data_IF_315000943312
#
_entry.id   IF_315000943312
#
_cell.length_a   1.000
_cell.length_b   1.000
_cell.length_c   1.000
_cell.angle_alpha   90.00
_cell.angle_beta   90.00
_cell.angle_gamma   90.00
#
_symmetry.space_group_name_H-M   'P 1'
#
loop_
_entity.id
_entity.type
_entity.pdbx_description
1 polymer ?
#
# COMPACT_ATOMS: atom_id res chain seq x y z
N UNK A 1 1.97 -11.18 -13.99
CA UNK A 1 0.76 -11.31 -13.26
C UNK A 1 -0.32 -9.81 -13.08
N UNK A 2 -1.49 -9.75 -13.02
CA UNK A 2 -2.07 -8.25 -13.32
C UNK A 2 -2.88 -8.29 -11.52
N UNK A 3 -1.78 -7.78 -11.02
CA UNK A 3 -2.62 -7.61 -9.08
C UNK A 3 -3.92 -6.64 -8.97
N UNK A 4 -4.48 -6.95 -8.71
CA UNK A 4 -5.93 -6.53 -8.29
C UNK A 4 -5.48 -5.17 -7.04
N UNK A 5 -6.67 -4.43 -6.97
CA UNK A 5 -6.34 -3.19 -5.72
C UNK A 5 -6.34 -3.98 -4.76
N UNK A 6 -6.77 -5.15 -4.10
CA UNK A 6 -7.41 -5.54 -2.69
C UNK A 6 -5.37 -6.27 -2.31
N UNK A 7 -5.12 -6.73 -3.20
CA UNK A 7 -3.58 -7.33 -3.24
C UNK A 7 -2.67 -5.99 -3.30
N UNK A 8 -2.85 -4.87 -4.04
CA UNK A 8 -1.75 -3.88 -3.72
C UNK A 8 -2.05 -3.25 -2.56
N UNK A 9 -3.45 -3.07 -1.75
CA UNK A 9 -3.74 -3.05 -0.50
C UNK A 9 -2.79 -3.65 0.30
N UNK A 10 -2.98 -5.34 0.94
CA UNK A 10 -2.57 -5.90 1.33
C UNK A 10 -0.87 -5.65 1.50
N UNK A 11 0.05 -5.78 0.04
CA UNK A 11 1.18 -5.50 -0.01
C UNK A 11 1.53 -3.93 1.01
N UNK A 12 1.20 -3.17 0.59
CA UNK A 12 1.50 -1.87 1.15
C UNK A 12 1.14 -2.01 2.97
N UNK A 13 0.01 -2.96 3.16
CA UNK A 13 -0.22 -2.86 4.55
C UNK A 13 1.48 -3.58 5.33
N UNK A 14 1.50 -4.73 4.65
CA UNK A 14 2.64 -5.26 4.90
C UNK A 14 3.75 -4.35 4.93
N UNK A 15 3.69 -4.19 4.05
CA UNK A 15 5.16 -2.97 4.07
C UNK A 15 5.41 -2.24 5.00
N UNK A 16 3.84 -1.21 5.64
CA UNK A 16 3.75 -0.52 6.88
C UNK A 16 4.10 -0.88 8.38
N UNK A 17 3.69 -2.16 8.19
CA UNK A 17 4.16 -3.43 9.58
C UNK A 17 5.06 -3.80 9.35
N UNK A 18 5.80 -4.07 8.58
CA UNK A 18 7.34 -4.59 8.45
C UNK A 18 8.16 -3.62 8.66
N UNK A 19 8.07 -2.09 8.68
CA UNK A 19 8.60 -0.78 9.00
C UNK A 19 8.58 -0.42 10.75
N UNK A 20 7.96 -1.48 11.23
CA UNK A 20 7.51 -1.09 12.65
C UNK A 20 7.96 -2.84 13.78
N UNK A 21 8.30 -3.96 12.87
CA UNK A 21 8.37 -5.24 13.74
C UNK A 21 8.77 -6.42 12.70
N UNK A 22 9.56 -7.23 13.24
CA UNK A 22 10.51 -8.13 12.34
C UNK A 22 9.45 -9.14 12.09
N UNK A 23 8.31 -9.11 13.04
CA UNK A 23 7.69 -10.46 13.91
C UNK A 23 5.93 -10.37 12.72
N UNK A 24 5.63 -9.99 11.62
CA UNK A 24 4.56 -9.89 10.94
C UNK A 24 4.21 -10.89 10.56
N UNK A 25 2.74 -11.02 11.14
CA UNK A 25 2.10 -12.26 10.42
C UNK A 25 0.91 -12.22 10.00
N UNK A 26 -0.28 -12.78 9.95
CA UNK A 26 -1.57 -12.94 9.24
C UNK A 26 -2.79 -12.25 10.34
N UNK A 27 -2.24 -11.82 12.03
CA UNK A 27 -3.23 -11.42 12.61
C UNK A 27 -3.13 -10.10 12.79
N UNK A 28 -1.31 -9.88 12.48
CA UNK A 28 -1.50 -8.40 12.65
C UNK A 28 -1.89 -7.71 11.29
N UNK A 29 -2.03 -8.29 10.25
CA UNK A 29 -2.89 -7.87 9.29
C UNK A 29 -4.20 -7.98 9.00
N UNK A 30 -4.67 -8.74 9.90
CA UNK A 30 -6.37 -8.30 10.59
C UNK A 30 -6.68 -7.41 11.46
N UNK A 31 -5.73 -7.06 12.30
CA UNK A 31 -6.04 -6.26 13.15
C UNK A 31 -5.98 -4.83 12.85
N UNK A 32 -4.93 -4.20 11.42
CA UNK A 32 -4.56 -3.41 11.35
C UNK A 32 -5.55 -2.67 10.07
N UNK A 33 -6.15 -3.63 9.03
CA UNK A 33 -6.88 -3.65 8.13
C UNK A 33 -8.53 -3.64 8.80
N UNK A 34 -8.75 -4.26 10.01
CA UNK A 34 -9.95 -5.23 10.39
C UNK A 34 -11.11 -5.72 9.67
N UNK A 35 -10.28 -6.79 8.65
CA UNK A 35 -10.52 -7.79 8.08
C UNK A 35 -10.89 -9.20 8.66
N UNK A 36 -11.30 -9.69 8.35
CA UNK A 36 -11.63 -11.01 9.08
C UNK A 36 -10.68 -11.86 8.62
N UNK A 37 -10.32 -12.93 9.39
CA UNK A 37 -9.26 -14.25 9.24
C UNK A 37 -8.94 -15.08 8.12
N UNK A 38 -10.35 -15.31 7.65
CA UNK A 38 -10.09 -16.31 6.48
C UNK A 38 -10.14 -15.11 5.13
N UNK A 39 -10.59 -13.72 5.14
CA UNK A 39 -10.88 -13.70 4.21
C UNK A 39 -8.74 -12.78 3.84
N UNK A 40 -7.82 -12.61 4.90
CA UNK A 40 -6.82 -12.58 5.02
C UNK A 40 -5.75 -13.39 4.92
N UNK A 41 -6.01 -14.59 5.15
CA UNK A 41 -5.75 -15.78 4.48
C UNK A 41 -5.75 -16.41 3.56
N UNK A 42 -6.99 -16.11 2.81
CA UNK A 42 -6.95 -16.38 1.13
C UNK A 42 -5.99 -15.17 0.57
N UNK A 43 -5.96 -13.82 1.08
CA UNK A 43 -5.30 -13.07 0.39
C UNK A 43 -3.85 -13.15 0.42
N UNK A 44 -3.34 -13.38 1.82
CA UNK A 44 -1.74 -13.84 1.96
C UNK A 44 -1.22 -15.03 0.96
N UNK A 45 -2.53 -15.89 0.85
CA UNK A 45 -2.25 -17.78 -0.06
C UNK A 45 -2.11 -16.67 -1.47
N UNK A 46 -3.14 -16.14 -2.03
CA UNK A 46 -3.06 -15.56 -3.46
C UNK A 46 -1.54 -14.59 -3.94
N UNK A 47 -0.56 -13.68 -2.72
CA UNK A 47 0.40 -13.37 -2.64
C UNK A 47 1.40 -13.83 -2.54
N UNK A 48 1.27 -14.96 -1.70
CA UNK A 48 2.45 -15.66 -1.79
C UNK A 48 2.78 -16.98 -3.08
N UNK A 49 1.81 -17.75 -3.27
CA UNK A 49 1.72 -17.74 -4.43
C UNK A 49 2.11 -17.26 -6.00
N UNK A 50 1.43 -16.12 -5.94
CA UNK A 50 2.08 -14.90 -6.98
C UNK A 50 3.36 -14.41 -6.65
N UNK A 51 4.44 -14.81 -5.69
CA UNK A 51 5.66 -14.26 -5.70
C UNK A 51 5.85 -13.31 -4.84
N UNK A 52 4.69 -12.53 -4.15
CA UNK A 52 4.95 -11.21 -3.50
C UNK A 52 5.42 -11.42 -2.24
N UNK A 53 5.09 -12.37 -1.36
CA UNK A 53 5.57 -12.38 -0.03
C UNK A 53 6.09 -13.67 0.04
N UNK A 54 6.85 -14.00 1.18
CA UNK A 54 7.32 -15.08 1.74
C UNK A 54 6.59 -15.42 3.01
N UNK A 55 6.56 -16.61 3.25
CA UNK A 55 5.54 -16.79 4.86
C UNK A 55 6.96 -18.08 5.23
N UNK A 56 7.52 -18.01 6.40
CA UNK A 56 8.19 -19.15 6.97
C UNK A 56 7.63 -19.75 7.96
N UNK A 57 7.98 -20.58 8.51
CA UNK A 57 7.55 -22.11 9.45
C UNK A 57 6.51 -21.57 10.71
N UNK A 58 7.34 -20.57 10.93
CA UNK A 58 6.11 -19.29 11.97
C UNK A 58 5.37 -18.51 12.00
N UNK A 59 4.91 -18.50 10.32
CA UNK A 59 4.42 -17.76 9.83
C UNK A 59 4.19 -16.19 9.94
N UNK A 60 5.67 -16.10 9.99
CA UNK A 60 6.56 -14.50 9.60
C UNK A 60 6.27 -14.32 8.01
N UNK A 61 5.78 -13.06 7.98
CA UNK A 61 5.36 -12.76 6.56
C UNK A 61 6.39 -11.87 5.97
N UNK A 62 7.41 -11.72 4.91
CA UNK A 62 8.32 -11.02 4.40
C UNK A 62 8.02 -10.77 3.06
N UNK A 63 8.21 -9.61 2.27
CA UNK A 63 7.75 -8.94 1.20
C UNK A 63 8.99 -9.78 -0.23
N UNK A 64 8.76 -10.32 -0.86
CA UNK A 64 9.61 -10.40 -2.31
C UNK A 64 9.90 -9.21 -2.80
N UNK A 65 11.26 -9.20 -3.63
CA UNK A 65 11.69 -7.62 -4.22
C UNK A 65 10.40 -7.19 -4.95
N UNK A 66 10.05 -8.49 -5.76
CA UNK A 66 8.47 -7.40 -6.36
C UNK A 66 7.56 -7.00 -5.66
N UNK A 67 6.87 -7.74 -4.86
CA UNK A 67 5.92 -7.18 -3.52
C UNK A 67 6.84 -5.76 -2.88
N UNK A 68 7.64 -5.65 -2.33
CA UNK A 68 8.66 -4.52 -1.90
C UNK A 68 7.83 -3.29 -3.26
N UNK A 69 8.52 -4.00 -4.37
CA UNK A 69 8.41 -2.81 -5.49
C UNK A 69 7.16 -2.35 -5.34
N UNK A 70 6.00 -3.40 -5.59
CA UNK A 70 4.51 -2.83 -5.45
C UNK A 70 3.94 -2.16 -4.26
N UNK A 71 4.56 -2.34 -3.05
CA UNK A 71 4.24 -1.73 -1.75
C UNK A 71 4.81 -0.87 -1.99
N UNK A 72 6.15 -0.15 -2.22
CA UNK A 72 6.76 1.10 -1.86
C UNK A 72 5.98 1.98 -2.85
N UNK A 73 5.23 1.78 -4.40
CA UNK A 73 4.75 2.62 -5.73
C UNK A 73 3.74 2.67 -4.74
N UNK A 74 2.63 1.89 -4.18
CA UNK A 74 1.82 2.42 -3.30
C UNK A 74 1.75 3.05 -2.44
N UNK A 75 2.66 3.22 -1.60
CA UNK A 75 2.73 3.75 -0.82
C UNK A 75 3.27 5.35 -0.61
N UNK A 76 4.05 5.19 -1.60
CA UNK A 76 4.68 6.76 -2.93
C UNK A 76 3.49 7.55 -2.99
N UNK A 77 2.65 6.85 -3.61
CA UNK A 77 0.96 7.22 -3.98
C UNK A 77 0.62 7.97 -3.46
N UNK A 78 0.30 7.31 -1.94
CA UNK A 78 -0.14 7.54 -1.00
C UNK A 78 -0.14 8.63 -0.26
N UNK A 79 1.29 9.05 -0.34
CA UNK A 79 1.76 10.30 0.90
C UNK A 79 1.94 11.27 -0.43
N UNK A 80 1.89 11.24 -1.82
CA UNK A 80 2.05 12.18 -2.38
C UNK A 80 0.60 12.48 -2.94
N UNK A 81 -0.26 11.98 -3.10
CA UNK A 81 -1.85 12.51 -3.61
C UNK A 81 -2.34 12.93 -1.81
N UNK A 82 -2.31 12.18 -0.55
CA UNK A 82 -2.42 12.84 0.21
C UNK A 82 -1.74 14.35 0.75
N UNK A 83 -1.03 14.75 0.67
CA UNK A 83 -0.05 15.86 0.98
C UNK A 83 -0.69 16.98 -0.56
N UNK A 84 -0.69 16.34 -1.50
CA UNK A 84 -1.13 17.39 -2.76
C UNK A 84 -2.65 17.70 -2.59
N UNK A 85 -3.57 16.77 -1.91
CA UNK A 85 -4.73 17.26 -1.44
C UNK A 85 -5.13 18.16 -0.08
N UNK A 86 -4.00 18.02 0.49
CA UNK A 86 -3.61 18.53 1.73
C UNK A 86 -3.54 19.96 1.29
N UNK A 87 -2.44 20.04 0.25
CA UNK A 87 -2.03 21.61 0.04
C UNK A 87 -3.49 22.12 -0.61
N UNK A 88 -4.21 21.68 -1.19
CA UNK A 88 -5.12 22.24 -1.93
C UNK A 88 -6.52 23.01 -1.41
N UNK A 89 -6.76 22.48 0.15
CA UNK A 89 -7.30 22.90 1.49
C UNK A 89 -7.88 21.75 1.97
N UNK A 90 -7.69 20.37 1.21
CA UNK A 90 -8.66 18.97 2.08
C UNK A 90 -8.70 19.17 2.84
N UNK A 91 -9.52 18.24 4.08
CA UNK A 91 -8.95 18.06 5.40
C UNK A 91 -7.99 17.02 5.07
N UNK A 92 -7.33 16.61 6.09
CA UNK A 92 -6.22 15.96 6.08
C UNK A 92 -7.33 13.90 6.34
N UNK A 93 -8.01 13.63 7.30
CA UNK A 93 -8.91 12.61 6.97
C UNK A 93 -9.30 12.33 5.87
N UNK A 94 -10.05 13.26 4.83
CA UNK A 94 -10.71 13.32 3.85
C UNK A 94 -9.46 12.97 2.68
N UNK A 95 -8.59 13.81 2.72
CA UNK A 95 -7.39 13.57 1.93
C UNK A 95 -6.76 12.06 1.77
N UNK A 96 -6.38 11.52 3.28
CA UNK A 96 -6.02 10.28 3.02
C UNK A 96 -7.01 9.02 2.62
N UNK A 97 -8.11 9.58 2.88
CA UNK A 97 -9.01 8.69 2.27
C UNK A 97 -9.24 8.44 0.89
N UNK A 98 -9.48 9.76 0.48
CA UNK A 98 -9.80 9.58 -1.19
C UNK A 98 -8.13 9.29 -2.17
N UNK A 99 -7.10 9.36 -1.13
CA UNK A 99 -5.89 8.65 -1.78
C UNK A 99 -5.67 7.66 -1.70
N UNK A 100 -6.22 6.88 -0.99
CA UNK A 100 -6.22 5.53 -1.18
C UNK A 100 -7.12 5.28 -2.06
N UNK A 101 -8.30 5.79 -2.35
CA UNK A 101 -8.97 5.28 -3.87
C UNK A 101 -8.21 5.27 -5.03
N UNK A 102 -7.65 6.55 -5.13
CA UNK A 102 -7.23 7.25 -6.30
C UNK A 102 -5.70 6.41 -6.84
N UNK A 103 -5.01 6.17 -5.55
CA UNK A 103 -3.40 5.25 -5.73
C UNK A 103 -3.94 4.24 -6.51
N UNK A 104 -4.73 3.28 -6.19
CA UNK A 104 -5.00 2.37 -7.08
C UNK A 104 -5.39 2.29 -8.70
N UNK A 105 -5.70 3.58 -8.92
CA UNK A 105 -6.47 3.24 -10.25
C UNK A 105 -6.14 4.79 -11.08
N UNK A 106 -5.16 5.96 -10.52
CA UNK A 106 -4.55 6.55 -11.18
C UNK A 106 -3.39 5.92 -12.54
N UNK A 107 -3.36 6.67 -13.44
CA UNK A 107 -2.39 6.06 -14.32
C UNK A 107 -0.88 6.11 -14.04
N UNK A 108 0.51 5.56 -14.57
CA UNK A 108 1.47 6.46 -13.92
C UNK A 108 2.00 7.60 -14.75
N UNK A 109 1.23 8.04 -16.10
CA UNK A 109 1.61 9.33 -16.78
C UNK A 109 0.77 9.92 -16.00
N UNK A 110 -0.35 10.02 -15.58
CA UNK A 110 -1.44 10.80 -14.58
C UNK A 110 -0.46 11.11 -13.02
N UNK A 111 -0.08 10.18 -12.34
CA UNK A 111 0.76 10.40 -11.14
C UNK A 111 1.58 11.34 -11.20
N UNK A 112 2.71 10.78 -11.92
CA UNK A 112 3.94 11.45 -12.32
C UNK A 112 4.07 12.89 -12.84
N UNK A 113 2.76 13.09 -13.35
CA UNK A 113 2.43 14.63 -14.12
C UNK A 113 2.18 15.42 -12.75
N UNK A 114 1.20 14.86 -11.87
CA UNK A 114 0.77 15.79 -10.48
C UNK A 114 1.96 15.42 -9.33
N UNK A 115 2.93 14.32 -9.54
CA UNK A 115 4.52 14.61 -8.86
C UNK A 115 5.29 15.77 -8.87
N UNK A 116 5.12 15.81 -10.86
CA UNK A 116 6.21 16.64 -11.37
C UNK A 116 5.91 18.05 -10.50
N UNK A 117 4.11 18.23 -10.63
CA UNK A 117 4.03 19.76 -10.24
C UNK A 117 3.61 19.68 -9.15
N UNK A 118 3.74 18.78 -8.00
CA UNK A 118 3.86 19.22 -6.77
C UNK A 118 5.56 19.75 -6.12
N UNK A 119 6.27 18.44 -7.19
CA UNK A 119 7.58 18.83 -6.73
C UNK A 119 7.96 20.14 -6.95
N UNK A 120 7.72 20.92 -7.99
CA UNK A 120 7.78 22.43 -8.82
C UNK A 120 7.21 23.22 -7.43
N UNK A 121 5.85 23.33 -7.75
CA UNK A 121 5.44 24.07 -6.59
C UNK A 121 4.84 23.78 -4.96
N UNK A 122 5.24 22.66 -5.10
CA UNK A 122 4.64 22.33 -3.60
C UNK A 122 5.61 23.12 -2.64
N UNK A 123 6.46 23.63 -2.42
CA UNK A 123 7.63 24.16 -1.25
C UNK A 123 6.98 25.66 -1.23
N UNK A 124 6.17 26.45 -1.90
CA UNK A 124 6.34 27.92 -2.31
C UNK A 124 4.62 28.31 -1.05
#
# INVERSE_FOLDING_TARGET
MHLQESGEMYLETVYILTQKSDSVRSIDICEYMGYSKPSVSRAIGLLKNGGYITVDGKGYITLTEEGEAVALKMFERHTMLTNFLIKLGVDEKTASEDACKIEHHISEESFNAIKNHAIKFGDQ
#
